data_IF_705123719330
#
_entry.id   IF_705123719330
#
_cell.length_a   1.000
_cell.length_b   1.000
_cell.length_c   1.000
_cell.angle_alpha   90.00
_cell.angle_beta   90.00
_cell.angle_gamma   90.00
#
_symmetry.space_group_name_H-M   'P 1'
#
loop_
_entity.id
_entity.type
_entity.pdbx_description
1 polymer ?
#
# COMPACT_ATOMS: atom_id res chain seq x y z
N UNK A 1 6.39 -86.21 -38.37
CA UNK A 1 6.73 -85.76 -36.61
C UNK A 1 6.58 -84.65 -36.47
N UNK A 2 7.18 -83.83 -37.19
CA UNK A 2 7.19 -81.79 -37.08
C UNK A 2 5.60 -81.62 -37.10
N UNK A 3 4.49 -82.14 -37.91
CA UNK A 3 3.34 -81.62 -37.44
C UNK A 3 2.63 -82.02 -35.87
N UNK A 4 3.02 -83.30 -35.69
CA UNK A 4 2.57 -84.20 -34.54
C UNK A 4 3.13 -83.46 -33.17
N UNK A 5 4.55 -82.84 -33.25
CA UNK A 5 5.23 -82.29 -32.12
C UNK A 5 4.49 -80.84 -32.00
N UNK A 6 4.18 -80.05 -33.52
CA UNK A 6 3.55 -79.20 -33.29
C UNK A 6 2.28 -78.99 -32.82
N UNK A 7 1.09 -79.84 -33.38
CA UNK A 7 -0.05 -80.13 -32.51
C UNK A 7 0.06 -80.06 -30.65
N UNK A 8 1.10 -81.21 -30.72
CA UNK A 8 1.28 -81.50 -28.96
C UNK A 8 1.50 -80.45 -28.48
N UNK A 9 2.46 -79.52 -29.21
CA UNK A 9 3.18 -78.27 -28.79
C UNK A 9 1.28 -77.32 -28.23
N UNK A 10 0.80 -77.18 -29.24
CA UNK A 10 -0.88 -76.19 -29.30
C UNK A 10 -1.22 -76.69 -28.48
N UNK A 11 -1.97 -77.69 -28.00
CA UNK A 11 -2.60 -78.35 -26.90
C UNK A 11 -1.82 -78.05 -25.75
N UNK A 12 -0.73 -77.75 -25.68
CA UNK A 12 -0.07 -77.74 -24.17
C UNK A 12 0.02 -76.24 -23.87
N UNK A 13 0.36 -75.22 -24.91
CA UNK A 13 0.51 -73.80 -25.22
C UNK A 13 -0.72 -73.44 -25.61
N UNK A 14 -1.94 -73.43 -25.30
CA UNK A 14 -3.11 -72.51 -26.44
C UNK A 14 -2.34 -71.39 -26.80
N UNK A 15 -1.74 -69.98 -25.84
CA UNK A 15 -1.53 -68.67 -26.12
C UNK A 15 -0.63 -69.06 -27.65
N UNK A 16 -0.09 -70.39 -27.61
CA UNK A 16 0.94 -70.13 -29.12
C UNK A 16 0.09 -70.17 -30.40
N UNK A 17 -1.60 -70.66 -30.18
CA UNK A 17 -2.27 -71.03 -31.17
C UNK A 17 -2.81 -69.87 -31.49
N UNK A 18 -2.99 -68.81 -30.76
CA UNK A 18 -3.53 -67.49 -30.98
C UNK A 18 -2.44 -66.39 -30.92
N UNK A 19 -1.29 -66.73 -30.54
CA UNK A 19 0.04 -65.59 -30.87
C UNK A 19 -0.25 -64.50 -29.63
N UNK A 20 -0.44 -65.53 -28.66
CA UNK A 20 -0.72 -64.31 -27.03
C UNK A 20 0.49 -64.31 -26.83
N UNK A 21 1.25 -65.23 -26.53
CA UNK A 21 2.40 -65.12 -26.15
C UNK A 21 3.97 -63.86 -26.92
N UNK A 22 3.53 -63.07 -27.83
CA UNK A 22 3.95 -62.20 -28.40
C UNK A 22 3.30 -60.77 -28.34
N UNK A 23 3.91 -60.12 -28.01
CA UNK A 23 3.85 -58.53 -28.01
C UNK A 23 3.24 -58.07 -29.17
N UNK A 24 1.60 -57.54 -29.53
CA UNK A 24 1.38 -56.95 -30.35
C UNK A 24 1.22 -55.53 -30.30
N UNK A 25 1.32 -54.34 -31.60
CA UNK A 25 1.10 -53.31 -31.74
C UNK A 25 -0.47 -53.36 -31.72
N UNK A 26 -1.00 -52.07 -31.14
CA UNK A 26 -2.44 -51.67 -31.40
C UNK A 26 -2.41 -50.64 -31.35
N UNK A 27 -3.54 -49.75 -31.93
CA UNK A 27 -4.22 -48.51 -31.90
C UNK A 27 -5.31 -47.68 -30.76
N UNK A 28 -4.99 -46.77 -30.00
CA UNK A 28 -5.61 -46.54 -29.44
C UNK A 28 -6.98 -46.10 -29.92
N UNK A 29 -8.38 -46.43 -30.06
CA UNK A 29 -9.68 -46.15 -30.65
C UNK A 29 -10.10 -44.46 -29.91
N UNK A 30 -10.30 -45.05 -28.14
CA UNK A 30 -11.11 -44.12 -28.06
C UNK A 30 -10.27 -44.17 -26.06
N UNK A 31 -10.46 -42.89 -25.64
CA UNK A 31 -10.53 -43.18 -24.10
C UNK A 31 -12.09 -43.94 -23.14
N UNK A 32 -11.10 -44.50 -22.63
CA UNK A 32 -12.58 -45.58 -21.78
C UNK A 32 -12.67 -44.85 -20.17
N UNK A 33 -14.19 -44.27 -20.26
CA UNK A 33 -14.64 -44.31 -18.88
C UNK A 33 -13.62 -43.72 -17.69
N UNK A 34 -13.31 -42.14 -18.19
CA UNK A 34 -12.50 -41.45 -17.22
C UNK A 34 -13.10 -41.05 -16.12
N UNK A 35 -12.70 -41.04 -15.04
CA UNK A 35 -12.91 -41.20 -13.54
C UNK A 35 -13.24 -39.71 -13.07
N UNK A 36 -14.67 -38.78 -12.73
CA UNK A 36 -14.50 -36.73 -12.28
C UNK A 36 -13.57 -37.21 -11.09
N UNK A 37 -13.39 -38.31 -9.99
CA UNK A 37 -12.59 -38.34 -9.03
C UNK A 37 -11.53 -39.42 -8.23
N UNK A 38 -11.19 -39.25 -7.43
CA UNK A 38 -10.05 -40.63 -7.42
C UNK A 38 -11.47 -41.84 -6.84
N UNK A 39 -10.72 -43.17 -7.50
CA UNK A 39 -11.48 -44.07 -7.40
C UNK A 39 -10.66 -45.66 -7.53
N UNK A 40 -11.04 -46.47 -7.00
CA UNK A 40 -10.60 -47.43 -6.96
C UNK A 40 -10.66 -48.38 -8.61
N UNK A 41 -9.46 -48.65 -9.30
CA UNK A 41 -9.12 -49.29 -10.28
C UNK A 41 -9.10 -51.04 -10.11
N UNK A 42 -10.08 -50.66 -10.67
CA UNK A 42 -10.77 -52.82 -10.46
C UNK A 42 -11.17 -53.44 -11.83
N UNK A 43 -10.60 -54.72 -11.86
CA UNK A 43 -10.80 -55.33 -13.22
C UNK A 43 -12.04 -55.12 -13.94
N UNK A 44 -13.15 -54.57 -13.49
CA UNK A 44 -14.59 -55.02 -14.64
C UNK A 44 -14.51 -53.74 -14.63
N UNK A 45 -13.91 -52.51 -14.06
CA UNK A 45 -13.85 -51.06 -14.12
C UNK A 45 -12.57 -50.38 -14.56
N UNK A 46 -11.56 -50.71 -15.15
CA UNK A 46 -10.23 -49.73 -15.14
C UNK A 46 -10.70 -48.24 -15.45
N UNK A 47 -10.13 -47.86 -14.49
CA UNK A 47 -10.09 -46.00 -14.43
C UNK A 47 -9.15 -45.19 -15.58
N UNK A 48 -8.33 -45.71 -15.88
CA UNK A 48 -6.99 -45.54 -16.09
C UNK A 48 -7.01 -46.54 -17.26
N UNK A 49 -7.60 -46.32 -18.75
CA UNK A 49 -7.73 -47.48 -19.57
C UNK A 49 -8.40 -46.83 -20.82
N UNK A 50 -8.03 -47.17 -22.04
CA UNK A 50 -8.52 -46.74 -23.50
C UNK A 50 -8.79 -48.13 -24.70
N UNK A 51 -9.65 -48.00 -25.32
CA UNK A 51 -10.10 -48.92 -26.13
C UNK A 51 -9.16 -49.24 -27.25
N UNK A 52 -8.52 -50.23 -27.60
CA UNK A 52 -7.87 -50.72 -28.46
C UNK A 52 -8.19 -51.79 -30.03
N UNK A 53 -7.67 -51.52 -30.75
CA UNK A 53 -7.84 -52.13 -31.97
C UNK A 53 -6.06 -52.74 -32.18
N UNK A 54 -6.54 -54.29 -32.51
CA UNK A 54 -4.90 -55.02 -32.02
C UNK A 54 -4.57 -54.91 -34.25
N UNK A 55 -3.42 -54.40 -34.34
CA UNK A 55 -2.77 -54.09 -35.36
C UNK A 55 -1.95 -56.11 -36.26
N UNK A 56 -1.85 -55.95 -37.22
CA UNK A 56 -1.34 -56.69 -38.20
C UNK A 56 0.35 -56.24 -38.29
N UNK A 57 1.48 -56.69 -38.56
CA UNK A 57 2.65 -56.26 -38.94
C UNK A 57 2.95 -55.36 -39.92
N UNK A 58 1.50 -55.15 -40.53
CA UNK A 58 1.71 -54.03 -41.76
C UNK A 58 1.39 -52.62 -41.03
N UNK A 59 1.33 -52.89 -39.68
CA UNK A 59 0.04 -52.04 -38.88
C UNK A 59 -1.38 -50.84 -39.24
N UNK A 60 -1.76 -52.64 -39.96
CA UNK A 60 -3.40 -52.02 -40.24
C UNK A 60 -3.93 -53.18 -39.11
N UNK A 61 -5.44 -52.72 -39.61
CA UNK A 61 -6.30 -53.54 -38.29
C UNK A 61 -5.99 -55.16 -38.75
N UNK A 62 -6.02 -55.77 -37.55
CA UNK A 62 -5.99 -57.47 -37.62
C UNK A 62 -7.92 -57.57 -37.41
N UNK A 63 -8.46 -58.65 -38.33
CA UNK A 63 -9.84 -58.92 -38.16
C UNK A 63 -10.07 -59.91 -37.60
N UNK A 64 -9.03 -60.61 -37.20
CA UNK A 64 -8.75 -61.91 -36.42
C UNK A 64 -9.07 -61.62 -34.65
N UNK A 65 -9.15 -60.04 -34.25
CA UNK A 65 -9.39 -59.48 -33.03
C UNK A 65 -10.57 -58.61 -32.74
N UNK A 66 -11.53 -58.37 -31.73
CA UNK A 66 -12.17 -57.28 -31.94
C UNK A 66 -11.88 -56.10 -31.54
N UNK A 67 -11.98 -55.08 -31.32
CA UNK A 67 -11.90 -54.10 -30.44
C UNK A 67 -12.31 -54.23 -29.07
N UNK A 68 -10.79 -54.15 -28.13
CA UNK A 68 -10.85 -54.34 -26.65
C UNK A 68 -11.56 -53.24 -26.12
N UNK A 69 -12.64 -52.79 -25.04
CA UNK A 69 -12.62 -52.18 -24.47
C UNK A 69 -12.02 -52.07 -23.11
N UNK A 70 -12.05 -51.02 -22.24
CA UNK A 70 -11.12 -50.61 -21.48
C UNK A 70 -9.95 -51.43 -20.98
N UNK A 71 -8.95 -51.23 -21.90
CA UNK A 71 -7.73 -52.01 -21.47
C UNK A 71 -6.78 -51.19 -20.74
N UNK A 72 -6.25 -51.58 -19.32
CA UNK A 72 -5.63 -50.88 -18.37
C UNK A 72 -4.19 -49.95 -19.21
N UNK A 73 -3.82 -48.88 -18.73
CA UNK A 73 -2.70 -48.30 -19.35
C UNK A 73 -1.68 -48.27 -18.21
N UNK A 74 -0.78 -48.46 -18.84
CA UNK A 74 0.74 -48.36 -17.68
C UNK A 74 0.78 -47.06 -16.95
N UNK A 75 1.37 -46.96 -15.59
CA UNK A 75 1.60 -45.79 -15.32
C UNK A 75 3.04 -45.65 -15.40
N UNK A 76 3.63 -44.52 -15.99
CA UNK A 76 5.07 -44.43 -16.59
C UNK A 76 6.33 -44.19 -15.61
N UNK A 77 5.44 -43.21 -14.07
CA UNK A 77 6.37 -43.23 -13.09
C UNK A 77 5.61 -42.98 -12.11
N UNK A 78 5.88 -44.23 -11.01
CA UNK A 78 5.52 -44.13 -9.94
C UNK A 78 3.78 -45.00 -9.83
N UNK A 79 3.06 -45.93 -8.89
CA UNK A 79 2.04 -46.18 -9.25
C UNK A 79 1.80 -46.92 -7.77
N UNK A 80 0.64 -46.70 -7.40
CA UNK A 80 0.25 -46.54 -5.86
C UNK A 80 -0.95 -46.11 -5.42
N UNK A 81 -1.96 -45.76 -4.39
CA UNK A 81 -3.00 -45.19 -3.95
C UNK A 81 -2.82 -43.79 -4.47
N UNK A 82 -3.65 -43.03 -5.23
CA UNK A 82 -3.61 -41.81 -6.06
C UNK A 82 -2.13 -40.96 -6.19
N UNK A 83 -1.33 -42.02 -6.74
CA UNK A 83 -0.02 -41.20 -6.81
C UNK A 83 0.98 -42.05 -8.48
N UNK A 84 1.37 -41.28 -9.16
CA UNK A 84 1.94 -41.68 -10.51
C UNK A 84 2.10 -40.37 -11.20
N UNK A 85 2.26 -40.51 -12.63
CA UNK A 85 2.31 -39.50 -13.54
C UNK A 85 0.95 -40.30 -14.91
N UNK A 86 -0.03 -39.40 -14.82
CA UNK A 86 -1.23 -39.71 -15.40
C UNK A 86 -1.41 -38.63 -16.76
N UNK A 87 -1.26 -39.74 -17.67
CA UNK A 87 -1.41 -39.26 -18.91
C UNK A 87 -2.57 -39.63 -20.19
N UNK A 88 -3.27 -39.37 -20.95
CA UNK A 88 -3.80 -40.07 -21.80
C UNK A 88 -3.39 -40.02 -23.11
N UNK A 89 -2.60 -40.98 -24.09
CA UNK A 89 -2.61 -41.19 -25.00
C UNK A 89 -4.08 -40.75 -26.00
N UNK A 90 -3.22 -39.97 -26.89
CA UNK A 90 -4.51 -39.54 -27.70
C UNK A 90 -5.19 -41.03 -28.87
N UNK A 91 -6.46 -40.54 -29.58
CA UNK A 91 -6.75 -41.66 -30.43
C UNK A 91 -5.65 -41.39 -30.78
N UNK A 92 -5.27 -42.69 -32.12
CA UNK A 92 -4.58 -42.89 -33.12
C UNK A 92 -3.06 -43.34 -32.22
N UNK A 93 -2.70 -43.38 -30.88
CA UNK A 93 -1.83 -43.18 -30.92
C UNK A 93 -1.35 -45.09 -30.84
N UNK A 94 -0.31 -45.63 -30.64
CA UNK A 94 0.18 -46.76 -30.86
C UNK A 94 0.65 -47.09 -29.52
N UNK A 95 0.25 -47.97 -28.72
CA UNK A 95 0.09 -48.92 -27.81
C UNK A 95 1.09 -50.32 -27.75
N UNK A 96 1.65 -51.14 -27.12
CA UNK A 96 2.11 -52.80 -27.16
C UNK A 96 1.03 -53.23 -26.24
N UNK A 97 0.64 -54.46 -26.67
CA UNK A 97 -0.54 -55.10 -25.84
C UNK A 97 0.05 -56.27 -25.58
N UNK A 98 -0.13 -56.83 -24.38
CA UNK A 98 0.06 -58.49 -24.27
C UNK A 98 -0.87 -58.85 -23.30
N UNK A 99 -0.43 -60.01 -23.36
CA UNK A 99 -2.47 -60.88 -22.87
C UNK A 99 -1.10 -61.68 -21.59
N UNK A 100 -1.59 -61.05 -20.60
CA UNK A 100 -1.43 -61.35 -19.24
C UNK A 100 -2.31 -63.14 -18.77
N UNK A 101 -1.08 -64.04 -18.37
CA UNK A 101 -1.10 -65.68 -18.66
C UNK A 101 -1.48 -65.97 -20.00
N UNK A 102 -1.15 -65.05 -21.18
CA UNK A 102 -1.67 -65.58 -22.63
C UNK A 102 -3.02 -66.06 -22.64
N UNK A 103 -3.99 -64.92 -21.74
CA UNK A 103 -5.40 -65.05 -21.53
C UNK A 103 -5.99 -63.86 -22.78
N UNK A 104 -6.64 -63.92 -23.89
CA UNK A 104 -7.57 -63.31 -24.43
C UNK A 104 -8.11 -62.34 -24.17
N UNK A 105 -8.76 -62.51 -22.69
CA UNK A 105 -9.91 -61.78 -22.04
C UNK A 105 -8.58 -61.36 -21.02
N UNK A 106 -7.51 -61.23 -20.97
CA UNK A 106 -6.49 -60.59 -20.02
C UNK A 106 -5.89 -59.18 -20.82
N UNK A 107 -5.92 -58.73 -22.05
CA UNK A 107 -4.91 -57.51 -22.58
C UNK A 107 -4.46 -56.08 -20.78
N UNK A 108 -3.45 -55.93 -21.44
CA UNK A 108 -2.99 -55.36 -20.66
C UNK A 108 -1.47 -54.40 -21.45
N UNK A 109 -1.89 -53.07 -21.47
CA UNK A 109 -0.50 -52.18 -22.32
C UNK A 109 0.51 -52.38 -21.31
N UNK A 110 1.53 -52.20 -22.32
CA UNK A 110 2.77 -52.73 -21.14
C UNK A 110 3.71 -50.75 -21.70
N UNK A 111 3.55 -50.66 -22.42
CA UNK A 111 3.83 -49.46 -23.12
C UNK A 111 2.87 -48.39 -23.84
N UNK A 112 3.36 -47.24 -23.89
CA UNK A 112 2.70 -46.07 -25.14
C UNK A 112 3.36 -45.65 -26.03
N UNK A 113 3.83 -46.99 -27.11
CA UNK A 113 4.97 -46.22 -28.68
C UNK A 113 4.79 -44.86 -28.88
N UNK A 114 5.87 -44.41 -29.39
CA UNK A 114 5.82 -42.97 -29.86
C UNK A 114 6.01 -42.78 -31.73
N UNK A 115 6.19 -44.13 -32.07
CA UNK A 115 5.84 -44.58 -33.62
C UNK A 115 4.55 -43.78 -34.31
N UNK A 116 4.71 -42.55 -35.16
CA UNK A 116 3.54 -42.51 -35.93
C UNK A 116 2.78 -41.56 -35.36
N UNK A 117 3.44 -40.73 -34.02
CA UNK A 117 3.14 -38.87 -33.65
C UNK A 117 4.59 -38.25 -33.79
N UNK A 118 3.91 -36.68 -33.63
CA UNK A 118 5.05 -35.80 -33.44
C UNK A 118 5.38 -35.64 -31.66
N UNK A 119 6.98 -36.28 -31.90
CA UNK A 119 7.29 -35.20 -30.80
C UNK A 119 7.98 -34.34 -30.41
N UNK A 120 8.44 -34.25 -29.14
CA UNK A 120 8.71 -32.68 -28.59
C UNK A 120 10.24 -32.85 -28.75
N UNK A 121 10.80 -31.59 -29.02
CA UNK A 121 12.10 -31.02 -29.10
C UNK A 121 13.00 -31.21 -27.82
N UNK A 122 13.40 -32.19 -27.20
CA UNK A 122 14.07 -32.48 -26.53
C UNK A 122 15.54 -33.50 -26.57
N UNK A 123 16.42 -32.42 -26.23
CA UNK A 123 18.42 -32.98 -26.49
C UNK A 123 18.90 -33.77 -25.39
N UNK A 124 20.18 -35.03 -25.62
CA UNK A 124 20.10 -35.08 -24.21
C UNK A 124 20.64 -34.57 -23.59
N UNK A 125 20.79 -34.75 -21.82
CA UNK A 125 20.74 -34.38 -20.64
C UNK A 125 19.25 -33.35 -20.31
N UNK A 126 18.48 -33.11 -21.15
CA UNK A 126 17.42 -32.88 -20.51
C UNK A 126 16.23 -33.42 -19.89
N UNK A 127 15.28 -33.04 -19.21
CA UNK A 127 14.19 -33.01 -19.03
C UNK A 127 13.14 -32.37 -19.56
N UNK A 128 11.83 -33.12 -20.04
CA UNK A 128 10.61 -32.29 -20.11
C UNK A 128 9.18 -33.48 -19.65
N UNK A 129 8.44 -32.43 -19.44
CA UNK A 129 7.06 -32.77 -19.04
C UNK A 129 6.48 -31.34 -20.19
N UNK A 130 5.71 -32.34 -20.81
CA UNK A 130 4.71 -30.95 -21.80
C UNK A 130 3.64 -32.00 -22.25
N UNK A 131 2.71 -30.91 -22.13
CA UNK A 131 1.30 -31.07 -22.79
C UNK A 131 0.84 -30.37 -24.08
N UNK A 132 1.62 -28.97 -24.32
CA UNK A 132 1.85 -28.66 -25.91
C UNK A 132 2.95 -27.82 -26.01
N UNK A 133 3.01 -27.24 -27.01
CA UNK A 133 4.71 -26.30 -27.33
C UNK A 133 4.60 -24.95 -26.17
N UNK A 134 3.49 -24.85 -25.82
CA UNK A 134 2.79 -23.68 -24.81
C UNK A 134 2.42 -23.78 -23.77
N UNK A 135 2.83 -25.35 -23.21
CA UNK A 135 2.71 -25.56 -21.71
C UNK A 135 3.45 -27.01 -21.23
N UNK A 136 4.31 -26.51 -20.66
CA UNK A 136 5.58 -27.51 -20.34
C UNK A 136 6.35 -27.21 -19.39
N UNK A 137 6.98 -27.83 -18.52
CA UNK A 137 7.73 -27.72 -17.85
C UNK A 137 8.90 -28.32 -18.04
N UNK A 138 10.47 -28.00 -18.20
CA UNK A 138 11.78 -28.22 -18.97
C UNK A 138 12.78 -27.83 -17.72
N UNK A 139 13.92 -28.84 -17.63
CA UNK A 139 15.09 -28.44 -17.34
C UNK A 139 16.05 -28.72 -18.34
N UNK A 140 16.76 -27.61 -18.89
CA UNK A 140 17.59 -27.87 -19.62
C UNK A 140 19.00 -28.79 -19.03
N UNK A 141 19.96 -29.10 -20.50
CA UNK A 141 21.17 -29.60 -20.12
C UNK A 141 22.09 -29.06 -19.22
N UNK A 142 22.19 -27.58 -19.09
CA UNK A 142 22.80 -27.03 -18.17
C UNK A 142 22.43 -27.05 -16.76
N UNK A 143 21.00 -26.89 -16.44
CA UNK A 143 20.01 -27.62 -15.32
C UNK A 143 19.37 -26.22 -15.21
N UNK A 144 18.63 -24.97 -16.11
CA UNK A 144 18.12 -24.13 -15.66
C UNK A 144 16.56 -25.04 -15.94
N UNK A 145 15.96 -23.85 -15.42
CA UNK A 145 14.44 -24.50 -15.08
C UNK A 145 13.64 -24.06 -15.65
N UNK A 146 12.99 -24.18 -16.34
CA UNK A 146 11.55 -23.12 -17.59
C UNK A 146 9.72 -23.63 -16.88
N UNK A 147 8.95 -23.19 -16.51
CA UNK A 147 7.46 -23.59 -16.63
C UNK A 147 7.12 -22.69 -17.20
N UNK A 148 5.88 -22.92 -17.90
CA UNK A 148 5.10 -22.03 -18.96
C UNK A 148 4.15 -22.25 -19.38
N UNK A 149 3.03 -21.87 -19.27
CA UNK A 149 1.61 -22.42 -19.42
C UNK A 149 0.59 -20.58 -20.20
N UNK A 150 -0.12 -20.51 -20.78
CA UNK A 150 -0.96 -19.75 -21.20
C UNK A 150 -2.33 -19.99 -20.91
N UNK A 151 -2.32 -20.77 -19.74
CA UNK A 151 -3.86 -20.73 -18.61
C UNK A 151 -3.04 -20.18 -17.07
N UNK A 152 -3.96 -20.42 -15.96
CA UNK A 152 -3.56 -20.28 -14.81
C UNK A 152 -2.86 -21.26 -13.79
N UNK A 153 -1.66 -20.79 -13.03
CA UNK A 153 -1.15 -21.33 -12.44
C UNK A 153 -1.74 -21.32 -10.72
N UNK A 154 -1.72 -22.36 -10.19
CA UNK A 154 -2.35 -22.14 -8.85
C UNK A 154 -1.48 -23.30 -7.93
N UNK A 155 -0.89 -22.54 -7.49
CA UNK A 155 0.09 -23.51 -5.93
C UNK A 155 -1.03 -23.05 -4.43
N UNK A 156 -1.38 -24.57 -3.98
CA UNK A 156 -0.99 -24.68 -2.79
C UNK A 156 -0.55 -25.11 -1.80
N UNK A 157 -0.27 -24.27 -0.33
CA UNK A 157 0.68 -25.16 0.46
C UNK A 157 0.84 -24.41 1.72
N UNK A 158 1.36 -25.65 2.27
CA UNK A 158 1.25 -25.04 4.19
C UNK A 158 2.28 -23.99 4.10
N UNK A 159 3.60 -23.99 3.55
CA UNK A 159 4.71 -22.84 3.42
C UNK A 159 5.09 -23.18 2.00
N UNK A 160 5.48 -22.28 1.82
CA UNK A 160 6.88 -21.85 0.61
C UNK A 160 7.55 -21.13 1.14
N UNK A 161 8.89 -21.76 0.78
CA UNK A 161 9.77 -20.89 0.80
C UNK A 161 10.69 -20.32 -0.59
N UNK A 162 11.15 -19.48 -0.73
CA UNK A 162 11.68 -19.24 -1.80
C UNK A 162 13.10 -18.38 -1.33
N UNK A 163 13.94 -18.92 -2.07
CA UNK A 163 15.57 -18.06 -1.49
C UNK A 163 16.11 -18.13 -3.29
N UNK A 164 16.63 -16.99 -3.64
CA UNK A 164 17.39 -16.48 -4.72
C UNK A 164 18.12 -15.48 -4.34
N UNK A 165 19.75 -15.50 -4.96
CA UNK A 165 20.58 -14.46 -5.16
C UNK A 165 20.22 -12.95 -5.73
N UNK A 166 19.51 -12.90 -6.70
CA UNK A 166 18.40 -12.74 -7.83
C UNK A 166 17.62 -12.86 -8.41
N UNK A 167 16.01 -11.96 -8.15
CA UNK A 167 14.60 -12.07 -8.07
C UNK A 167 13.85 -10.76 -8.95
N UNK A 168 13.56 -10.96 -10.55
CA UNK A 168 13.00 -9.79 -11.33
C UNK A 168 10.98 -10.47 -10.82
N UNK A 169 10.60 -9.60 -10.91
CA UNK A 169 9.02 -10.35 -10.98
C UNK A 169 8.08 -9.09 -11.47
N UNK A 170 8.07 -9.53 -13.09
CA UNK A 170 7.28 -8.33 -13.58
C UNK A 170 6.04 -8.87 -14.04
N UNK A 171 4.72 -8.29 -13.60
CA UNK A 171 3.65 -8.47 -13.21
C UNK A 171 2.67 -7.30 -13.56
N UNK A 172 1.76 -7.45 -14.33
CA UNK A 172 0.56 -6.65 -15.19
C UNK A 172 -0.59 -6.28 -13.64
N UNK A 173 -0.89 -6.91 -13.33
CA UNK A 173 -1.77 -6.79 -11.99
C UNK A 173 -1.51 -7.78 -10.83
N UNK A 174 -1.53 -7.13 -9.51
CA UNK A 174 -1.07 -7.95 -8.12
C UNK A 174 -2.58 -7.79 -7.30
N UNK A 175 -2.21 -8.70 -6.56
CA UNK A 175 -3.28 -8.39 -4.93
C UNK A 175 -2.89 -8.89 -4.20
N UNK A 176 -1.59 -8.33 -3.39
CA UNK A 176 -1.49 -8.81 -1.98
C UNK A 176 -2.31 -9.19 -0.61
N UNK A 177 -3.06 -10.09 -0.07
CA UNK A 177 -3.59 -10.10 1.06
C UNK A 177 -2.78 -11.40 1.89
N UNK A 178 -2.79 -10.82 3.19
CA UNK A 178 -2.32 -10.78 4.54
C UNK A 178 -3.54 -10.99 5.63
N UNK A 179 -3.67 -11.93 5.83
CA UNK A 179 -4.87 -12.49 6.95
C UNK A 179 -3.93 -11.97 8.54
N UNK A 180 -2.63 -12.37 8.80
CA UNK A 180 -1.70 -12.02 9.59
C UNK A 180 -0.67 -10.72 9.57
N UNK A 181 0.35 -11.26 9.98
CA UNK A 181 1.75 -10.30 9.58
C UNK A 181 2.17 -10.18 8.43
N UNK A 182 3.09 -9.15 8.14
CA UNK A 182 3.91 -8.69 7.25
C UNK A 182 4.93 -7.97 7.42
N UNK A 183 5.97 -8.66 7.29
CA UNK A 183 7.36 -7.62 7.48
C UNK A 183 8.13 -7.55 6.14
N UNK A 184 8.82 -6.25 6.02
CA UNK A 184 8.96 -6.41 4.86
C UNK A 184 11.14 -5.57 5.34
N UNK A 185 11.92 -6.38 5.58
CA UNK A 185 13.45 -6.13 5.86
C UNK A 185 14.24 -5.92 4.42
N UNK A 186 14.90 -4.34 4.38
CA UNK A 186 15.84 -4.58 3.54
C UNK A 186 17.33 -4.03 3.75
N UNK A 187 18.06 -4.73 3.83
CA UNK A 187 19.43 -4.06 4.50
C UNK A 187 20.12 -3.00 3.67
N UNK A 188 19.45 -2.67 2.50
CA UNK A 188 20.11 -1.68 1.55
C UNK A 188 18.60 -0.42 1.59
N UNK A 189 19.00 -0.12 0.24
CA UNK A 189 17.73 1.04 -0.12
C UNK A 189 16.56 0.21 -0.73
N UNK A 190 15.00 0.69 0.24
CA UNK A 190 14.13 0.64 -0.80
C UNK A 190 13.22 1.62 -1.03
N UNK A 191 12.40 1.09 -2.19
CA UNK A 191 12.00 2.78 -2.71
C UNK A 191 10.77 2.40 -3.25
N UNK A 192 9.70 3.09 -3.27
CA UNK A 192 8.14 2.88 -3.52
C UNK A 192 7.96 3.73 -4.95
N UNK A 193 7.65 3.40 -5.83
CA UNK A 193 7.42 4.29 -7.30
C UNK A 193 5.41 4.35 -6.92
N UNK A 194 4.83 4.91 -7.27
CA UNK A 194 3.02 5.03 -7.52
C UNK A 194 3.28 6.05 -8.81
N UNK A 195 2.47 5.93 -9.74
CA UNK A 195 2.47 6.50 -10.93
C UNK A 195 1.16 7.72 -10.52
N UNK A 196 0.63 7.19 -9.72
CA UNK A 196 -0.83 8.24 -9.42
C UNK A 196 -1.20 8.61 -8.89
N UNK A 197 -1.74 7.37 -7.49
CA UNK A 197 -2.22 7.76 -6.26
C UNK A 197 -1.28 6.47 -5.63
N UNK A 198 -1.11 7.64 -4.21
CA UNK A 198 -0.49 6.10 -3.57
C UNK A 198 -1.46 6.61 -2.01
N UNK A 199 -1.57 5.52 -1.75
CA UNK A 199 -3.03 5.70 -0.43
C UNK A 199 -2.42 4.71 0.94
N UNK A 200 -2.01 5.33 1.79
CA UNK A 200 -1.58 4.20 3.08
C UNK A 200 -2.87 4.30 3.78
N UNK A 201 -3.27 3.42 5.00
CA UNK A 201 -3.92 3.44 6.03
C UNK A 201 -3.71 2.52 7.30
N UNK A 202 -3.84 3.14 8.26
CA UNK A 202 -3.46 2.09 9.22
C UNK A 202 -5.26 2.43 10.21
N UNK A 203 -5.40 1.09 10.79
CA UNK A 203 -6.64 0.97 11.68
C UNK A 203 -6.67 1.74 12.98
N UNK A 204 -5.39 1.36 13.48
CA UNK A 204 -5.09 2.09 14.99
C UNK A 204 -4.26 3.37 14.64
N UNK A 205 -2.81 2.66 14.50
CA UNK A 205 -1.86 3.40 14.49
C UNK A 205 -0.51 3.13 13.34
N UNK A 206 -0.30 4.63 12.79
CA UNK A 206 0.67 4.45 11.84
C UNK A 206 2.32 5.15 12.46
N UNK A 207 3.26 4.84 12.35
CA UNK A 207 4.72 5.32 13.03
C UNK A 207 5.29 5.58 11.49
N UNK A 208 5.80 6.66 11.69
CA UNK A 208 6.71 6.95 10.37
C UNK A 208 8.09 7.69 10.91
N UNK A 209 8.74 6.97 11.06
CA UNK A 209 10.32 7.80 11.62
C UNK A 209 11.49 7.49 10.81
N UNK A 210 12.45 8.41 10.72
CA UNK A 210 13.58 7.55 10.05
C UNK A 210 14.94 8.27 11.45
N UNK A 211 16.14 7.64 11.45
CA UNK A 211 17.49 8.45 12.52
C UNK A 211 17.70 9.27 11.94
N UNK A 212 17.76 9.79 10.45
CA UNK A 212 18.09 10.99 9.66
C UNK A 212 17.48 12.26 9.20
N UNK A 213 17.20 12.90 8.19
CA UNK A 213 16.53 13.60 7.67
C UNK A 213 15.10 13.07 7.57
N UNK A 214 13.77 13.67 7.37
CA UNK A 214 12.80 12.96 6.59
C UNK A 214 12.21 14.47 5.92
N UNK A 215 12.01 14.04 4.92
CA UNK A 215 11.65 15.41 3.71
C UNK A 215 10.31 14.54 3.15
N UNK A 216 9.30 15.74 3.47
CA UNK A 216 7.95 15.85 2.92
C UNK A 216 7.95 17.08 2.18
N UNK A 217 7.40 16.42 0.93
CA UNK A 217 6.97 17.05 -0.21
C UNK A 217 5.80 17.30 -0.94
N UNK A 218 5.51 18.39 -1.36
CA UNK A 218 4.02 18.19 -2.24
C UNK A 218 4.10 19.51 -3.04
N UNK A 219 3.99 19.04 -4.48
CA UNK A 219 3.50 19.60 -5.41
C UNK A 219 2.68 20.72 -5.60
N UNK A 220 1.51 20.72 -4.95
CA UNK A 220 0.24 21.42 -5.01
C UNK A 220 -0.09 21.23 -3.21
N UNK A 221 -1.60 21.01 -3.16
CA UNK A 221 -2.04 21.18 -1.65
C UNK A 221 -0.99 19.98 -0.70
N UNK A 222 -1.22 20.45 0.54
CA UNK A 222 -0.68 19.52 1.58
C UNK A 222 -2.11 20.07 2.89
N UNK A 223 -2.74 18.89 3.34
CA UNK A 223 -3.45 19.02 4.50
C UNK A 223 -2.93 18.06 5.28
N UNK A 224 -3.37 18.80 6.76
CA UNK A 224 -3.30 17.98 8.06
C UNK A 224 -4.58 18.04 8.36
N UNK A 225 -5.22 17.22 9.23
CA UNK A 225 -6.14 16.88 9.71
C UNK A 225 -5.98 15.90 11.21
N UNK A 226 -6.28 16.58 12.02
CA UNK A 226 -6.26 15.93 13.41
C UNK A 226 -7.88 16.10 14.89
N UNK A 227 -8.28 14.92 14.91
CA UNK A 227 -9.32 14.77 15.66
C UNK A 227 -9.52 15.27 17.19
N UNK A 228 -8.42 15.05 17.77
CA UNK A 228 -8.00 15.56 18.97
C UNK A 228 -6.70 16.70 19.43
N UNK A 229 -5.56 16.29 19.68
CA UNK A 229 -3.98 16.99 20.09
C UNK A 229 -3.45 16.92 19.18
N UNK A 230 -2.38 17.96 18.64
CA UNK A 230 -1.26 17.98 18.21
C UNK A 230 -0.23 18.34 18.97
N UNK A 231 0.70 17.52 18.85
CA UNK A 231 2.31 18.02 19.26
C UNK A 231 3.18 18.49 18.38
N UNK A 232 3.44 19.06 18.95
CA UNK A 232 5.06 19.15 17.49
C UNK A 232 6.63 19.87 18.70
N UNK A 233 7.52 18.99 18.65
CA UNK A 233 8.37 19.01 19.56
C UNK A 233 9.60 19.28 18.42
N UNK A 234 10.29 20.77 18.42
CA UNK A 234 11.12 20.60 18.16
C UNK A 234 12.72 21.20 19.07
N UNK A 235 13.73 20.26 18.62
CA UNK A 235 14.61 20.40 19.90
C UNK A 235 15.94 21.41 19.47
N UNK A 236 15.53 22.40 17.77
CA UNK A 236 16.73 23.37 17.26
C UNK A 236 15.88 24.65 17.17
N UNK A 237 15.85 24.68 15.66
CA UNK A 237 15.51 26.30 15.30
C UNK A 237 13.95 25.53 14.27
N UNK A 238 13.08 26.71 14.41
CA UNK A 238 11.88 26.14 14.05
C UNK A 238 11.73 27.48 12.73
N UNK A 239 12.23 27.09 11.03
CA UNK A 239 11.83 28.22 10.41
C UNK A 239 9.96 28.03 9.39
N UNK A 240 9.64 28.67 9.24
CA UNK A 240 8.14 28.99 8.27
C UNK A 240 8.23 30.42 7.36
N UNK A 241 8.29 29.84 6.02
CA UNK A 241 8.47 30.75 5.14
C UNK A 241 6.88 30.76 4.54
N UNK A 242 5.75 31.78 4.67
CA UNK A 242 4.84 31.71 4.05
C UNK A 242 5.13 33.27 3.10
N UNK A 243 4.87 32.90 1.55
CA UNK A 243 4.50 33.59 0.87
C UNK A 243 3.52 34.11 0.12
N UNK A 244 2.50 33.68 0.81
CA UNK A 244 1.06 33.99 0.75
C UNK A 244 0.24 34.39 2.07
N UNK A 245 -0.91 34.85 1.99
CA UNK A 245 -1.52 35.22 3.36
C UNK A 245 -1.60 34.12 4.22
N UNK A 246 -1.42 34.25 5.78
CA UNK A 246 -1.86 33.51 6.81
C UNK A 246 -2.53 33.88 7.66
N UNK A 247 -3.90 33.31 7.98
CA UNK A 247 -4.58 33.00 8.93
C UNK A 247 -4.51 32.30 10.21
N UNK A 248 -5.45 32.59 11.10
CA UNK A 248 -4.98 31.71 11.93
C UNK A 248 -6.20 31.52 12.83
N UNK A 249 -6.64 30.50 13.53
CA UNK A 249 -8.34 30.91 14.30
C UNK A 249 -7.99 29.97 15.04
N UNK A 250 -8.22 30.35 16.28
CA UNK A 250 -7.89 29.59 17.40
C UNK A 250 -9.34 29.96 18.47
N UNK A 251 -10.18 28.65 18.88
CA UNK A 251 -11.55 28.62 19.35
C UNK A 251 -11.28 28.69 20.84
N UNK A 252 -10.27 28.24 21.28
CA UNK A 252 -9.75 28.57 23.06
C UNK A 252 -8.76 29.65 23.42
N UNK A 253 -8.47 29.33 24.12
CA UNK A 253 -6.93 30.28 24.58
C UNK A 253 -5.74 30.11 23.99
N UNK A 254 -4.94 31.01 23.62
CA UNK A 254 -3.82 31.13 23.16
C UNK A 254 -2.35 31.66 24.12
N UNK A 255 -1.86 31.15 24.35
CA UNK A 255 -0.75 31.18 25.08
C UNK A 255 0.53 31.36 24.36
N UNK A 256 1.58 32.00 24.59
CA UNK A 256 2.60 32.39 24.06
C UNK A 256 3.83 32.57 25.35
N UNK A 257 4.59 31.44 25.43
CA UNK A 257 5.85 31.47 26.15
C UNK A 257 7.03 32.26 25.49
N UNK A 258 8.15 33.16 25.62
CA UNK A 258 9.42 33.14 25.04
C UNK A 258 10.27 33.41 26.05
N UNK A 259 11.32 32.28 26.10
CA UNK A 259 12.31 32.51 27.02
C UNK A 259 13.42 33.10 26.77
N UNK A 260 13.71 34.04 25.44
CA UNK A 260 14.52 35.55 25.16
C UNK A 260 13.47 36.47 25.12
N UNK A 261 14.16 36.74 23.50
CA UNK A 261 13.34 38.42 22.96
C UNK A 261 12.47 38.22 21.27
N UNK A 262 11.29 38.67 22.00
CA UNK A 262 10.39 38.81 20.77
C UNK A 262 10.05 39.88 19.93
N UNK A 263 10.49 39.69 18.57
CA UNK A 263 10.41 40.63 17.58
C UNK A 263 9.33 40.91 16.88
N UNK A 264 8.75 41.76 16.15
CA UNK A 264 7.47 41.88 15.05
C UNK A 264 7.80 42.82 14.52
N UNK A 265 8.41 42.67 13.00
CA UNK A 265 8.70 43.85 11.82
C UNK A 265 7.32 43.68 11.54
N UNK A 266 6.38 44.47 11.20
CA UNK A 266 5.44 44.69 10.06
C UNK A 266 5.36 45.80 9.47
N UNK A 267 5.38 45.62 7.97
CA UNK A 267 5.34 46.90 6.93
C UNK A 267 3.79 47.47 6.74
N UNK A 268 3.14 46.97 7.14
CA UNK A 268 1.69 47.41 7.07
C UNK A 268 1.16 48.29 8.00
N UNK A 269 -0.10 48.09 8.42
CA UNK A 269 -1.13 48.14 9.19
C UNK A 269 -1.03 47.26 10.57
N UNK A 270 -1.05 47.42 11.29
CA UNK A 270 -0.93 46.58 12.39
C UNK A 270 -2.45 46.69 13.86
N UNK A 271 -3.38 45.98 13.69
CA UNK A 271 -4.23 46.65 14.29
C UNK A 271 -4.76 44.92 14.98
N UNK A 272 -4.79 45.74 16.66
CA UNK A 272 -5.05 44.91 18.02
C UNK A 272 -6.72 45.24 18.36
N UNK A 273 -7.40 44.25 18.01
CA UNK A 273 -8.94 44.44 18.78
C UNK A 273 -9.01 43.22 20.19
N UNK A 274 -9.21 44.46 21.45
CA UNK A 274 -9.29 43.36 22.37
C UNK A 274 -10.70 43.90 23.13
N UNK A 275 -11.26 42.47 23.35
CA UNK A 275 -12.75 43.14 23.94
C UNK A 275 -12.51 42.67 25.64
N UNK A 276 -11.91 42.45 25.91
CA UNK A 276 -11.91 42.26 27.57
C UNK A 276 -10.30 43.35 27.79
N UNK A 277 -9.66 42.85 28.98
CA UNK A 277 -8.75 43.76 29.30
C UNK A 277 -7.51 43.69 28.65
N UNK A 278 -6.46 44.67 28.33
CA UNK A 278 -5.59 44.36 27.71
C UNK A 278 -4.56 44.61 29.10
N UNK A 279 -3.46 44.09 29.57
CA UNK A 279 -2.61 44.51 30.70
C UNK A 279 -1.07 44.16 30.06
N UNK A 280 -0.36 45.22 29.95
CA UNK A 280 1.43 45.26 29.32
C UNK A 280 1.92 45.41 31.53
N UNK A 281 2.76 44.31 31.83
CA UNK A 281 3.41 44.56 32.50
C UNK A 281 5.18 44.35 32.15
N UNK A 282 5.76 45.41 31.93
CA UNK A 282 6.87 45.70 31.13
C UNK A 282 8.06 46.66 32.44
N UNK A 283 9.55 46.30 32.30
CA UNK A 283 10.11 47.62 33.38
C UNK A 283 9.64 48.98 32.31
N UNK A 284 10.05 48.91 30.98
CA UNK A 284 9.35 50.30 30.89
C UNK A 284 8.86 49.87 29.41
N UNK A 285 8.33 50.93 29.07
CA UNK A 285 7.00 50.96 27.81
C UNK A 285 7.45 52.21 26.71
N UNK A 286 8.00 51.96 26.14
CA UNK A 286 8.30 52.78 24.80
C UNK A 286 7.12 53.07 24.09
N UNK A 287 6.31 54.17 23.49
CA UNK A 287 5.27 54.51 22.37
C UNK A 287 5.88 55.33 21.58
N UNK A 288 6.40 55.16 20.56
CA UNK A 288 7.31 56.57 19.74
C UNK A 288 5.82 56.14 18.25
N UNK A 289 5.37 57.37 17.89
CA UNK A 289 4.72 57.47 16.66
C UNK A 289 5.63 58.48 15.43
N UNK A 290 5.54 58.39 14.42
CA UNK A 290 5.91 59.79 13.64
C UNK A 290 5.11 60.50 13.40
N UNK A 291 3.98 60.16 13.31
CA UNK A 291 2.04 61.09 13.20
C UNK A 291 2.24 61.13 14.47
N UNK A 292 0.55 61.06 15.09
CA UNK A 292 0.47 61.44 16.43
C UNK A 292 0.09 59.90 17.42
N UNK A 293 0.15 59.98 18.81
CA UNK A 293 -0.36 58.77 19.75
C UNK A 293 -1.94 59.54 19.75
N UNK A 294 -2.34 58.22 19.77
CA UNK A 294 -4.32 58.93 20.55
C UNK A 294 -4.63 57.91 21.14
N UNK A 295 -4.95 58.67 22.22
CA UNK A 295 -5.90 57.73 23.47
C UNK A 295 -7.36 58.26 23.21
N UNK A 296 -8.27 57.66 23.72
CA UNK A 296 -9.30 57.74 23.38
C UNK A 296 -9.92 56.75 24.83
N UNK A 297 -10.42 57.90 25.99
CA UNK A 297 -10.56 56.40 26.98
C UNK A 297 -12.40 56.73 27.62
N UNK A 298 -12.96 55.66 27.43
CA UNK A 298 -14.49 55.54 27.87
C UNK A 298 -14.44 55.06 29.68
N UNK A 299 -15.82 55.07 30.11
CA UNK A 299 -15.74 55.31 31.24
C UNK A 299 -15.29 53.75 32.14
N UNK A 300 -14.52 53.47 32.07
CA UNK A 300 -14.02 52.67 32.76
C UNK A 300 -13.95 52.48 34.13
N UNK A 301 -13.57 51.11 34.71
CA UNK A 301 -13.25 51.05 36.32
C UNK A 301 -11.96 51.11 36.73
N UNK A 302 -11.49 52.19 36.76
CA UNK A 302 -9.82 52.17 37.24
C UNK A 302 -9.51 54.08 37.55
N UNK A 303 -8.48 54.31 38.09
CA UNK A 303 -8.04 55.48 37.68
C UNK A 303 -7.67 56.43 36.88
N UNK A 304 -8.23 57.14 35.92
CA UNK A 304 -7.84 57.35 34.93
C UNK A 304 -6.86 58.95 34.82
N UNK A 305 -5.83 58.46 34.16
CA UNK A 305 -4.71 59.37 34.20
C UNK A 305 -5.50 61.31 33.61
N UNK A 306 -5.63 61.00 32.64
CA UNK A 306 -6.85 61.97 32.09
C UNK A 306 -7.79 62.67 32.53
N UNK A 307 -8.78 61.80 33.99
CA UNK A 307 -9.47 62.39 35.21
C UNK A 307 -8.66 63.28 36.17
N UNK A 308 -7.82 62.18 36.52
CA UNK A 308 -6.99 63.13 37.26
C UNK A 308 -6.33 64.42 36.78
N UNK A 309 -5.76 64.34 36.06
CA UNK A 309 -5.02 65.94 35.11
C UNK A 309 -5.77 66.42 34.93
N UNK A 310 -7.12 66.55 34.45
CA UNK A 310 -8.46 67.41 34.08
C UNK A 310 -8.79 68.32 35.12
N UNK A 311 -8.55 66.87 36.94
CA UNK A 311 -9.01 68.09 37.85
C UNK A 311 -7.39 68.83 38.28
N UNK A 312 -6.65 68.48 38.38
CA UNK A 312 -5.54 69.01 38.50
C UNK A 312 -5.44 70.48 37.85
N UNK A 313 -5.80 70.80 36.38
CA UNK A 313 -6.10 71.82 35.81
C UNK A 313 -6.85 72.44 36.29
N UNK A 314 -7.90 72.05 36.77
CA UNK A 314 -9.25 72.94 37.14
C UNK A 314 -8.58 73.30 38.51
N UNK A 315 -8.09 72.52 39.47
CA UNK A 315 -7.28 73.20 40.96
C UNK A 315 -6.37 74.38 40.30
N UNK A 316 -5.95 74.46 39.15
CA UNK A 316 -4.59 75.46 39.12
C UNK A 316 -5.45 76.76 38.54
N UNK A 317 -6.61 76.22 37.93
CA UNK A 317 -7.27 77.26 37.06
C UNK A 317 -8.24 78.28 38.61
N UNK A 318 -8.77 77.69 39.42
CA UNK A 318 -8.89 77.72 40.31
C UNK A 318 -8.31 78.86 41.17
N UNK A 319 -7.51 78.47 41.62
CA UNK A 319 -6.19 79.07 42.20
C UNK A 319 -5.69 80.29 41.25
N UNK A 320 -5.39 80.83 39.74
CA UNK A 320 -5.58 81.23 39.31
C UNK A 320 -6.46 82.62 39.01
N UNK A 321 -7.49 82.00 39.48
CA UNK A 321 -9.17 82.94 39.51
C UNK A 321 -8.95 83.79 40.80
N UNK A 322 -8.73 83.43 41.85
CA UNK A 322 -8.21 83.90 42.95
C UNK A 322 -7.20 84.61 43.15
N UNK A 323 -6.08 84.37 42.50
CA UNK A 323 -4.78 85.03 42.57
C UNK A 323 -4.66 86.16 41.67
N UNK A 324 -5.77 86.28 40.48
CA UNK A 324 -6.04 87.71 39.69
C UNK A 324 -7.00 88.22 40.30
N UNK A 325 -7.55 88.25 41.21
CA UNK A 325 -8.32 89.59 41.51
C UNK A 325 -7.54 89.50 43.29
N UNK A 326 -6.75 88.43 43.94
CA UNK A 326 -6.21 89.10 45.08
C UNK A 326 -5.70 90.28 46.14
N UNK A 327 -6.29 90.48 46.72
CA UNK A 327 -5.59 92.00 47.50
C UNK A 327 -4.48 91.67 48.84
N UNK A 328 -3.61 92.61 48.72
CA UNK A 328 -2.80 93.12 50.11
C UNK A 328 -3.50 94.06 50.55
N UNK A 329 -3.50 94.31 52.48
CA UNK A 329 -4.04 95.26 53.04
C UNK A 329 -3.59 96.91 52.82
N UNK A 330 -2.25 96.82 52.39
CA UNK A 330 -1.23 97.52 52.43
C UNK A 330 -0.88 98.63 51.06
N UNK A 331 -1.24 97.13 50.08
CA UNK A 331 -0.57 97.39 48.58
C UNK A 331 -1.65 97.46 47.36
N UNK A 332 -2.99 97.14 47.91
CA UNK A 332 -4.01 96.74 46.93
C UNK A 332 -3.85 95.86 46.53
N UNK A 333 -5.05 95.73 44.23
CA UNK A 333 -4.90 94.45 44.03
C UNK A 333 -3.43 94.53 43.35
N UNK A 334 -2.78 92.99 42.95
CA UNK A 334 -2.19 92.96 41.92
C UNK A 334 -1.80 93.85 40.71
N UNK A 335 -1.04 94.24 40.11
CA UNK A 335 -0.87 94.74 39.28
C UNK A 335 -0.63 94.07 38.05
N UNK A 336 -0.38 92.90 38.38
CA UNK A 336 -0.23 91.49 36.93
C UNK A 336 -1.77 91.21 36.83
N UNK A 337 -2.67 91.23 37.31
CA UNK A 337 -4.12 90.68 37.54
C UNK A 337 -4.94 90.29 36.19
N UNK A 338 -5.03 90.86 35.22
CA UNK A 338 -5.09 90.97 33.89
C UNK A 338 -4.29 89.92 32.99
N UNK A 339 -3.00 89.55 33.43
CA UNK A 339 -1.97 88.75 32.75
C UNK A 339 -2.44 87.48 33.36
N UNK A 340 -2.54 87.38 34.62
CA UNK A 340 -3.37 86.21 35.80
C UNK A 340 -4.64 85.98 34.84
N UNK A 341 -5.52 86.35 34.70
CA UNK A 341 -6.62 85.91 34.19
C UNK A 341 -6.62 85.24 32.93
N UNK A 342 -6.04 85.78 31.82
CA UNK A 342 -5.13 85.57 30.59
C UNK A 342 -4.75 84.09 30.39
N UNK A 343 -3.88 84.04 31.61
CA UNK A 343 -3.03 82.56 31.90
C UNK A 343 -4.49 81.16 32.56
N UNK A 344 -5.21 81.41 33.13
CA UNK A 344 -6.83 80.79 33.59
C UNK A 344 -7.43 80.90 32.47
N UNK A 345 -7.49 81.80 31.50
CA UNK A 345 -8.16 81.41 29.97
C UNK A 345 -7.56 80.87 29.13
N UNK A 346 -5.89 80.85 28.94
CA UNK A 346 -5.77 79.61 28.20
C UNK A 346 -5.18 78.08 28.88
N UNK A 347 -5.52 78.22 30.32
CA UNK A 347 -5.50 76.87 30.87
C UNK A 347 -7.08 76.42 30.39
N UNK A 348 -7.80 76.87 30.73
CA UNK A 348 -9.37 76.58 30.18
C UNK A 348 -9.54 75.81 28.91
N UNK A 349 -8.87 76.40 27.92
CA UNK A 349 -8.36 75.89 26.67
C UNK A 349 -8.08 74.55 26.25
N UNK A 350 -6.75 74.19 27.42
CA UNK A 350 -6.08 73.24 27.46
C UNK A 350 -6.88 71.59 28.15
N UNK A 351 -7.46 72.24 29.08
CA UNK A 351 -8.53 71.85 29.68
C UNK A 351 -9.66 71.06 28.74
N UNK A 352 -9.83 71.74 27.77
CA UNK A 352 -11.23 71.15 26.64
C UNK A 352 -10.76 70.15 26.01
N UNK A 353 -9.27 71.01 25.46
CA UNK A 353 -8.98 69.65 24.38
C UNK A 353 -8.28 68.47 25.48
N UNK A 354 -7.99 68.22 26.45
CA UNK A 354 -7.83 66.83 27.12
C UNK A 354 -9.13 66.26 27.27
N UNK A 355 -9.76 67.21 27.79
CA UNK A 355 -11.64 66.98 27.71
C UNK A 355 -12.47 66.18 26.85
N UNK A 356 -11.77 66.46 25.87
CA UNK A 356 -11.98 65.36 24.43
C UNK A 356 -11.34 64.26 24.21
N UNK A 357 -10.33 63.85 25.23
CA UNK A 357 -9.97 62.17 25.38
C UNK A 357 -10.92 61.50 25.76
N UNK A 358 -11.66 62.13 26.60
CA UNK A 358 -12.13 61.19 28.04
C UNK A 358 -13.51 61.05 27.60
N UNK A 359 -14.01 61.32 26.24
CA UNK A 359 -15.67 61.49 26.14
C UNK A 359 -16.04 60.15 25.24
#
# INVERSE_FOLDING_TARGET
>A
MQETIRAAVLRLFPELSGGLHLDRYARVVAIADQPGEGATCERFRPRYAVDIEILTADMEPDPAYPVYPAVPLPVSCGAGQESGTFAYPEPGALVVVGFAYGRPDHPVIRQVYPLGVSLPGVAPREWLAQQSPTVFQRADAEGNWTRTTDATITDDSVSRIVRAVDATTDIARELRRISEHSTTEVGGMATLEAGTVLTMLAGIRADLGTLGALNLTSGARATLTVGEGLQETVGADRTTDVRGARATTIGGADTLSVGADRAANIAGASTETVGGEKSINAANITLAAQGTICCKAGQGSGTSLFAELLACLDEIRAALDVLAGHTHPDAGTIDQGAAVSGHAARLGGHRATIGGITR
#
